data_IF_684229852240
#
_entry.id   IF_684229852240
#
_cell.length_a   1.000
_cell.length_b   1.000
_cell.length_c   1.000
_cell.angle_alpha   90.00
_cell.angle_beta   90.00
_cell.angle_gamma   90.00
#
_symmetry.space_group_name_H-M   'P 1'
#
loop_
_entity.id
_entity.type
_entity.pdbx_description
1 polymer ?
#
# COMPACT_ATOMS: atom_id res chain seq x y z
N UNK A 1 -23.96 -20.08 44.49
CA UNK A 1 -24.89 -19.31 43.92
C UNK A 1 -25.40 -17.81 44.32
N UNK A 2 -24.48 -16.87 43.90
CA UNK A 2 -24.74 -15.15 43.61
C UNK A 2 -24.16 -15.03 42.45
N UNK A 3 -25.65 -14.00 42.45
CA UNK A 3 -25.11 -13.50 40.94
C UNK A 3 -24.03 -12.37 40.27
N UNK A 4 -23.41 -12.44 39.10
CA UNK A 4 -22.89 -11.31 38.65
C UNK A 4 -23.22 -9.84 38.37
N UNK A 5 -22.41 -8.92 39.13
CA UNK A 5 -23.01 -7.83 38.70
C UNK A 5 -22.54 -7.32 37.26
N UNK A 6 -23.36 -6.77 36.50
CA UNK A 6 -22.71 -5.86 35.87
C UNK A 6 -21.99 -4.71 35.45
N UNK A 7 -21.25 -4.54 35.33
CA UNK A 7 -20.00 -3.18 35.78
C UNK A 7 -20.38 -2.37 33.85
N UNK A 8 -21.48 -1.08 34.23
CA UNK A 8 -22.14 -0.31 32.83
C UNK A 8 -20.23 0.33 32.82
N UNK A 9 -19.96 0.55 31.80
CA UNK A 9 -18.56 1.26 31.84
C UNK A 9 -19.07 2.91 30.74
N UNK A 10 -18.84 4.14 31.66
CA UNK A 10 -19.36 5.15 31.48
C UNK A 10 -18.66 5.61 30.07
N UNK A 11 -19.37 5.93 29.32
CA UNK A 11 -19.05 7.22 27.91
C UNK A 11 -18.51 8.54 28.26
N UNK A 12 -17.42 9.05 28.30
CA UNK A 12 -17.32 10.71 28.20
C UNK A 12 -17.94 11.38 27.13
N UNK A 13 -19.22 11.71 27.37
CA UNK A 13 -19.69 12.82 26.33
C UNK A 13 -18.65 14.74 26.34
N UNK A 14 -18.22 14.73 25.21
CA UNK A 14 -17.37 15.67 24.60
C UNK A 14 -18.29 16.40 24.36
N UNK A 15 -18.76 17.57 25.10
CA UNK A 15 -19.53 18.91 24.94
C UNK A 15 -18.69 19.65 23.42
N UNK A 16 -19.25 19.92 22.04
CA UNK A 16 -18.94 21.04 21.43
C UNK A 16 -19.93 21.92 21.06
N UNK A 17 -19.62 23.48 21.86
CA UNK A 17 -20.06 24.05 20.99
C UNK A 17 -20.57 24.77 19.45
N UNK A 18 -22.04 24.62 19.48
CA UNK A 18 -22.29 25.58 18.11
C UNK A 18 -22.00 26.91 18.17
N UNK A 19 -21.24 27.54 16.78
CA UNK A 19 -21.74 28.51 16.62
C UNK A 19 -21.26 29.03 15.09
N UNK A 20 -23.03 28.99 14.13
CA UNK A 20 -22.35 29.88 12.96
C UNK A 20 -22.41 29.04 11.78
N UNK A 21 -23.98 28.48 11.17
CA UNK A 21 -23.77 28.35 9.80
C UNK A 21 -23.72 29.55 8.55
N UNK A 22 -23.16 30.31 7.98
CA UNK A 22 -23.72 31.13 6.77
C UNK A 22 -24.19 30.26 5.72
N UNK A 23 -25.53 30.78 5.51
CA UNK A 23 -26.29 30.58 4.15
C UNK A 23 -25.55 30.89 3.00
N UNK A 24 -25.40 29.81 1.98
CA UNK A 24 -25.12 29.87 0.53
C UNK A 24 -25.53 29.13 0.03
N UNK A 25 -25.49 29.89 -1.58
CA UNK A 25 -25.97 29.23 -2.36
C UNK A 25 -25.63 27.81 -2.89
N UNK A 26 -26.81 27.03 -2.97
CA UNK A 26 -27.45 26.25 -4.30
C UNK A 26 -26.78 25.18 -4.98
N UNK A 27 -25.32 24.87 -4.68
CA UNK A 27 -25.20 23.46 -5.23
C UNK A 27 -24.60 22.51 -4.43
N UNK A 28 -25.38 22.02 -3.60
CA UNK A 28 -24.63 21.02 -2.19
C UNK A 28 -24.10 20.22 -2.91
N UNK A 29 -23.07 19.97 -2.98
CA UNK A 29 -21.91 18.82 -3.56
C UNK A 29 -21.99 18.21 -2.22
N UNK A 30 -22.59 17.02 -2.46
CA UNK A 30 -22.88 15.61 -1.61
C UNK A 30 -20.96 15.64 -1.30
N UNK A 31 -21.06 16.19 0.14
CA UNK A 31 -19.85 15.77 0.79
C UNK A 31 -20.14 14.58 1.93
N UNK A 32 -19.49 13.45 2.12
CA UNK A 32 -19.14 13.03 3.23
C UNK A 32 -18.22 13.07 3.74
N UNK A 33 -17.72 13.08 5.43
CA UNK A 33 -16.81 13.74 6.07
C UNK A 33 -16.59 12.09 6.96
N UNK A 34 -15.44 11.74 6.96
CA UNK A 34 -15.09 10.22 7.89
C UNK A 34 -14.42 10.65 8.53
N UNK A 35 -14.23 10.12 9.94
CA UNK A 35 -13.27 10.46 11.11
C UNK A 35 -12.45 8.77 11.11
N UNK A 36 -11.71 8.20 11.54
CA UNK A 36 -11.56 6.76 11.41
C UNK A 36 -10.77 7.04 13.00
N UNK A 37 -11.40 5.35 13.28
CA UNK A 37 -10.81 5.14 14.94
C UNK A 37 -9.44 4.74 14.25
N UNK A 38 -8.35 4.56 15.22
CA UNK A 38 -7.33 4.21 15.78
C UNK A 38 -7.44 2.39 15.34
N UNK A 39 -8.22 2.13 16.01
CA UNK A 39 -8.04 0.67 16.18
C UNK A 39 -9.57 0.10 16.02
N UNK A 40 -10.15 -1.24 16.20
CA UNK A 40 -11.58 -1.37 16.63
C UNK A 40 -11.68 -2.94 16.56
N UNK A 41 -12.70 -3.78 17.62
CA UNK A 41 -12.49 -4.95 18.06
C UNK A 41 -13.70 -4.89 17.13
N UNK A 42 -13.51 -6.61 16.83
CA UNK A 42 -14.80 -7.12 15.90
C UNK A 42 -15.41 -8.46 16.15
N UNK A 43 -16.56 -8.38 16.95
CA UNK A 43 -17.25 -9.40 17.31
C UNK A 43 -18.31 -10.49 15.87
N UNK A 44 -18.09 -10.30 15.28
CA UNK A 44 -18.94 -10.62 14.10
C UNK A 44 -17.96 -11.67 12.87
N UNK A 45 -18.60 -11.95 12.04
CA UNK A 45 -17.99 -12.21 10.67
C UNK A 45 -17.72 -11.16 9.91
N UNK A 46 -18.10 -10.52 10.07
CA UNK A 46 -17.51 -9.00 8.84
C UNK A 46 -17.41 -8.00 9.49
N UNK A 47 -16.64 -6.88 8.70
CA UNK A 47 -16.41 -5.78 8.99
C UNK A 47 -17.02 -4.64 7.83
N UNK A 48 -17.35 -3.87 8.86
CA UNK A 48 -18.54 -2.53 7.60
C UNK A 48 -17.60 -1.39 8.45
N UNK A 49 -18.22 -0.18 7.33
CA UNK A 49 -17.66 0.92 7.82
C UNK A 49 -18.21 1.37 9.45
N UNK A 50 -19.24 0.99 9.57
CA UNK A 50 -19.31 1.87 11.01
C UNK A 50 -18.79 1.14 12.40
N UNK A 51 -18.08 -0.25 11.79
CA UNK A 51 -17.39 -0.23 12.81
C UNK A 51 -15.55 0.15 13.14
N UNK A 52 -15.22 0.80 11.83
CA UNK A 52 -14.02 1.41 11.67
C UNK A 52 -14.04 3.06 12.42
N UNK A 53 -15.45 3.76 11.74
CA UNK A 53 -15.67 5.05 11.97
C UNK A 53 -15.66 5.48 13.26
N UNK A 54 -15.27 6.67 13.81
CA UNK A 54 -15.47 7.29 14.62
C UNK A 54 -16.29 8.09 15.01
N UNK A 55 -16.55 9.26 13.68
CA UNK A 55 -17.70 10.01 13.31
C UNK A 55 -17.73 10.45 12.18
N UNK A 56 -18.85 10.25 11.26
CA UNK A 56 -19.22 10.29 10.15
C UNK A 56 -20.27 11.66 10.27
N UNK A 57 -20.18 12.47 9.01
CA UNK A 57 -21.26 13.96 8.49
C UNK A 57 -21.41 13.70 7.59
N UNK A 58 -22.51 14.30 6.83
CA UNK A 58 -22.62 14.66 5.49
C UNK A 58 -24.42 14.88 5.32
N UNK A 59 -24.98 15.56 4.19
CA UNK A 59 -25.56 15.55 4.01
C UNK A 59 -26.67 14.54 3.41
N UNK A 60 -26.12 13.23 3.13
CA UNK A 60 -26.99 12.46 2.77
C UNK A 60 -26.42 10.88 3.58
N UNK A 61 -27.64 10.14 3.93
CA UNK A 61 -27.61 8.91 3.77
C UNK A 61 -26.31 8.13 4.23
N UNK A 62 -26.30 8.40 6.17
CA UNK A 62 -25.16 7.78 6.22
C UNK A 62 -25.86 6.02 6.71
N UNK A 63 -26.91 5.82 6.68
CA UNK A 63 -26.85 4.49 7.17
C UNK A 63 -26.95 3.57 6.19
N UNK A 64 -26.34 3.97 4.69
CA UNK A 64 -26.33 3.32 3.45
C UNK A 64 -24.77 3.22 3.15
N UNK A 65 -23.92 4.19 3.74
CA UNK A 65 -22.37 4.23 4.03
C UNK A 65 -21.69 3.34 5.10
N UNK A 66 -22.66 2.53 6.16
CA UNK A 66 -22.21 2.47 7.33
C UNK A 66 -22.07 0.69 6.83
N UNK A 67 -22.77 0.07 6.04
CA UNK A 67 -23.41 -1.29 5.81
C UNK A 67 -21.94 -1.84 4.36
N UNK A 68 -21.21 -0.46 4.21
CA UNK A 68 -20.15 -0.52 3.35
C UNK A 68 -19.21 -1.84 3.65
N UNK A 69 -19.15 -2.80 3.40
CA UNK A 69 -18.40 -3.93 3.71
C UNK A 69 -16.88 -3.76 3.37
N UNK A 70 -15.86 -4.48 4.24
CA UNK A 70 -14.59 -4.27 4.09
C UNK A 70 -14.06 -6.00 4.15
N UNK A 71 -12.96 -6.23 3.88
CA UNK A 71 -12.45 -7.95 3.54
C UNK A 71 -11.92 -8.06 5.08
N UNK A 72 -12.58 -8.99 5.41
CA UNK A 72 -12.30 -9.03 7.11
C UNK A 72 -12.20 -10.77 6.95
N UNK A 73 -11.36 -11.19 8.16
CA UNK A 73 -10.85 -12.52 8.58
C UNK A 73 -11.10 -12.41 10.39
N UNK A 74 -12.01 -13.20 10.94
CA UNK A 74 -11.63 -13.57 11.94
C UNK A 74 -10.77 -13.95 13.18
N UNK A 75 -9.80 -14.58 12.53
CA UNK A 75 -8.76 -15.63 12.48
C UNK A 75 -7.39 -14.79 12.18
N UNK A 76 -7.05 -13.42 11.87
CA UNK A 76 -6.42 -12.60 11.68
C UNK A 76 -6.21 -11.22 12.29
N UNK A 77 -5.20 -10.86 13.36
CA UNK A 77 -5.12 -9.16 12.96
C UNK A 77 -4.79 -8.62 11.60
N UNK A 78 -5.71 -7.15 11.69
CA UNK A 78 -5.61 -6.83 10.31
C UNK A 78 -5.49 -5.20 10.47
N UNK A 79 -4.62 -4.64 9.74
CA UNK A 79 -4.28 -3.35 9.31
C UNK A 79 -5.36 -2.31 8.03
N UNK A 80 -5.67 -2.00 7.91
CA UNK A 80 -6.83 -1.41 6.89
C UNK A 80 -6.30 -0.27 6.29
N UNK A 81 -4.84 0.44 5.71
CA UNK A 81 -4.51 1.62 5.27
C UNK A 81 -5.50 2.62 4.44
N UNK A 82 -5.48 3.55 5.20
CA UNK A 82 -6.89 4.86 4.86
C UNK A 82 -6.81 4.76 3.24
N UNK A 83 -5.96 4.90 2.67
CA UNK A 83 -6.05 4.75 0.86
C UNK A 83 -6.99 3.85 0.13
N UNK A 84 -6.85 2.06 0.85
CA UNK A 84 -7.91 1.18 0.75
C UNK A 84 -9.53 1.53 1.68
N UNK A 85 -9.19 2.35 2.31
CA UNK A 85 -10.69 2.17 2.60
C UNK A 85 -11.64 3.80 2.32
N UNK A 86 -10.71 4.59 1.40
CA UNK A 86 -11.16 5.59 0.97
C UNK A 86 -11.40 5.24 -0.83
N UNK A 87 -10.76 4.03 -1.06
CA UNK A 87 -11.26 2.87 -2.51
C UNK A 87 -12.69 2.87 -2.53
N UNK A 88 -12.38 1.70 -1.40
CA UNK A 88 -13.68 0.79 -1.11
C UNK A 88 -15.11 1.93 -0.85
N UNK A 89 -14.78 2.77 -0.20
CA UNK A 89 -16.00 4.27 0.42
C UNK A 89 -15.95 4.84 -1.22
N UNK A 90 -15.12 5.13 -1.88
CA UNK A 90 -15.54 5.82 -3.26
C UNK A 90 -15.73 5.04 -3.76
N UNK A 91 -15.65 3.83 -4.19
CA UNK A 91 -16.47 2.65 -5.17
C UNK A 91 -17.98 3.06 -4.93
N UNK A 92 -18.58 2.43 -3.48
CA UNK A 92 -20.00 2.70 -3.00
C UNK A 92 -20.42 4.10 -3.32
N UNK A 93 -19.46 5.17 -3.42
CA UNK A 93 -20.30 6.59 -2.50
C UNK A 93 -19.79 7.24 -3.37
N UNK A 94 -21.06 8.45 -4.39
CA UNK A 94 -20.53 8.82 -5.70
C UNK A 94 -20.05 10.50 -5.72
N UNK A 95 -19.87 10.78 -4.59
CA UNK A 95 -19.94 11.89 -3.71
C UNK A 95 -18.39 12.64 -3.32
N UNK A 96 -18.31 13.38 -3.06
CA UNK A 96 -17.01 14.04 -2.49
C UNK A 96 -16.63 13.71 -1.37
N UNK A 97 -15.41 12.91 -0.99
CA UNK A 97 -14.86 11.88 0.02
C UNK A 97 -14.22 12.64 0.89
N UNK A 98 -14.36 13.45 2.15
CA UNK A 98 -13.08 13.51 3.17
C UNK A 98 -12.53 12.67 4.24
N UNK A 99 -11.64 12.01 3.96
CA UNK A 99 -11.44 10.98 4.87
C UNK A 99 -9.96 11.57 5.74
N UNK A 100 -10.16 11.54 6.87
CA UNK A 100 -9.25 11.77 7.92
C UNK A 100 -9.10 10.55 9.16
N UNK A 101 -7.69 10.30 9.35
CA UNK A 101 -6.57 9.06 9.62
C UNK A 101 -5.51 8.37 8.79
N UNK A 102 -4.88 7.62 9.56
CA UNK A 102 -3.79 6.82 8.62
C UNK A 102 -4.30 5.13 8.28
N UNK A 103 -5.26 5.18 8.51
CA UNK A 103 -5.60 3.68 9.02
C UNK A 103 -5.88 2.99 9.98
N UNK A 104 -6.91 1.91 9.91
CA UNK A 104 -7.51 0.99 11.36
C UNK A 104 -6.71 0.27 11.65
N UNK A 105 -6.25 -0.23 12.97
CA UNK A 105 -6.03 -1.63 12.87
C UNK A 105 -7.16 -2.29 13.63
N UNK A 106 -7.68 -3.68 13.08
CA UNK A 106 -8.77 -4.26 13.16
C UNK A 106 -8.28 -5.57 14.18
N UNK A 107 -9.33 -5.77 15.07
CA UNK A 107 -8.59 -7.01 16.02
C UNK A 107 -10.00 -7.80 16.34
N UNK A 108 -10.17 -9.20 16.08
CA UNK A 108 -11.16 -10.07 16.10
C UNK A 108 -11.22 -10.50 17.58
N UNK A 109 -12.81 -10.33 18.15
CA UNK A 109 -12.65 -10.34 19.34
C UNK A 109 -12.80 -11.67 19.84
N UNK A 110 -12.48 -12.91 19.14
CA UNK A 110 -12.81 -14.15 19.28
C UNK A 110 -10.70 -14.58 19.34
N UNK A 111 -9.82 -13.72 19.01
CA UNK A 111 -8.72 -13.86 18.68
C UNK A 111 -7.86 -13.45 20.09
N UNK A 112 -8.03 -12.47 20.80
CA UNK A 112 -7.53 -11.46 21.63
C UNK A 112 -8.21 -10.95 22.85
N UNK A 113 -8.15 -11.32 24.05
CA UNK A 113 -9.01 -10.75 24.97
C UNK A 113 -8.50 -9.57 25.26
N UNK A 114 -9.72 -8.45 25.69
CA UNK A 114 -9.90 -7.46 25.89
C UNK A 114 -9.07 -6.82 26.48
N UNK A 115 -8.13 -7.12 27.43
CA UNK A 115 -7.47 -6.46 28.02
C UNK A 115 -6.00 -6.83 27.26
N UNK A 116 -5.70 -7.48 26.59
CA UNK A 116 -4.67 -7.27 25.62
C UNK A 116 -4.77 -6.62 24.19
N UNK A 117 -6.06 -6.34 23.96
CA UNK A 117 -5.89 -5.71 22.76
C UNK A 117 -4.84 -4.60 22.52
N UNK A 118 -4.70 -3.66 23.49
CA UNK A 118 -3.99 -2.41 23.39
C UNK A 118 -2.43 -3.35 22.71
N UNK A 119 -1.78 -4.36 23.14
CA UNK A 119 -0.43 -5.02 22.94
C UNK A 119 -0.64 -5.52 21.36
N UNK A 120 -1.42 -5.90 20.59
CA UNK A 120 -1.83 -6.52 19.75
C UNK A 120 -2.09 -5.26 18.62
N UNK A 121 -3.27 -4.39 18.91
CA UNK A 121 -2.84 -2.75 18.39
C UNK A 121 -1.51 -2.35 17.90
N UNK A 122 -0.79 -2.16 18.91
CA UNK A 122 0.62 -1.85 18.59
C UNK A 122 1.29 -2.71 17.94
N UNK A 123 1.22 -4.07 18.09
CA UNK A 123 2.11 -4.72 17.65
C UNK A 123 1.46 -4.92 15.99
N UNK A 124 0.54 -4.34 15.41
CA UNK A 124 -0.07 -4.52 14.23
C UNK A 124 0.51 -2.91 13.57
N UNK A 125 0.12 -1.84 14.08
CA UNK A 125 0.82 -0.45 13.81
C UNK A 125 2.41 -0.57 14.12
N UNK A 126 2.93 -1.27 14.84
CA UNK A 126 4.47 -1.55 14.65
C UNK A 126 5.16 -2.13 12.83
N UNK A 127 3.90 -3.29 12.89
CA UNK A 127 4.12 -3.86 11.59
C UNK A 127 3.50 -2.98 10.34
N UNK A 128 2.70 -1.81 10.80
CA UNK A 128 2.24 -0.74 9.77
C UNK A 128 3.54 -0.01 9.47
N UNK A 129 3.99 0.08 10.30
CA UNK A 129 4.76 1.16 10.00
C UNK A 129 6.34 1.13 8.95
N UNK A 130 5.99 0.19 8.48
CA UNK A 130 6.82 -0.60 7.75
C UNK A 130 6.64 0.16 6.28
N UNK A 131 7.81 0.47 5.38
CA UNK A 131 7.19 1.20 3.85
C UNK A 131 6.56 0.10 3.03
N UNK A 132 5.25 -0.03 2.96
CA UNK A 132 4.48 -0.40 2.16
C UNK A 132 3.98 0.19 1.35
N UNK A 133 3.41 -0.07 0.08
CA UNK A 133 2.59 1.21 -0.79
C UNK A 133 1.34 1.12 -0.13
N UNK A 134 0.52 2.15 -0.51
CA UNK A 134 -0.14 2.94 0.30
C UNK A 134 -1.34 2.31 0.23
N UNK A 135 -1.61 1.71 -0.80
CA UNK A 135 -2.94 0.15 -0.79
C UNK A 135 -2.59 -0.49 -0.17
N UNK A 136 -2.21 -0.83 0.27
CA UNK A 136 -1.55 -2.75 0.38
C UNK A 136 -2.27 -2.97 1.92
N UNK A 137 -2.65 -3.95 1.98
CA UNK A 137 -3.74 -4.56 3.09
C UNK A 137 -2.69 -5.50 4.05
N UNK A 138 -2.66 -5.47 4.68
CA UNK A 138 -1.74 -5.88 5.72
C UNK A 138 -2.66 -6.68 6.80
N UNK A 139 -2.42 -8.32 6.91
CA UNK A 139 -2.81 -9.26 7.83
C UNK A 139 -1.88 -9.63 8.90
N UNK A 140 -1.84 -9.90 10.02
CA UNK A 140 -1.08 -10.75 10.96
C UNK A 140 -1.11 -11.92 11.72
N UNK A 141 -1.02 -13.01 11.06
CA UNK A 141 -1.46 -14.16 12.13
C UNK A 141 -0.18 -14.55 12.89
N UNK A 142 -0.73 -14.41 14.13
CA UNK A 142 0.31 -14.80 15.61
C UNK A 142 0.17 -16.21 15.80
N UNK A 143 1.25 -16.65 15.82
CA UNK A 143 1.27 -18.38 15.68
C UNK A 143 0.99 -19.23 17.05
N UNK A 144 1.43 -18.50 18.20
CA UNK A 144 1.06 -18.66 19.62
C UNK A 144 0.95 -16.94 20.31
N UNK A 145 -0.20 -16.84 21.29
CA UNK A 145 -0.35 -15.64 22.02
C UNK A 145 0.80 -15.55 23.05
N UNK A 146 1.76 -14.91 23.43
CA UNK A 146 2.39 -15.02 24.54
C UNK A 146 1.55 -14.41 25.72
N UNK A 147 2.10 -14.40 27.18
CA UNK A 147 1.37 -13.72 28.30
C UNK A 147 2.03 -11.94 27.81
N UNK A 148 1.13 -10.89 27.48
CA UNK A 148 1.81 -9.37 27.53
C UNK A 148 2.04 -9.22 28.91
N UNK A 149 2.34 -7.88 28.65
CA UNK A 149 3.11 -7.11 29.85
C UNK A 149 1.09 -6.49 30.39
N UNK A 150 1.04 -6.45 31.57
CA UNK A 150 -0.25 -5.85 32.11
C UNK A 150 -0.77 -4.74 31.78
N UNK A 151 -0.15 -3.66 31.29
CA UNK A 151 -0.04 -2.46 31.12
C UNK A 151 0.77 -1.95 29.69
N UNK A 152 0.40 -0.71 29.59
CA UNK A 152 1.60 -0.11 28.89
C UNK A 152 2.16 0.47 28.59
N UNK A 153 2.45 1.18 30.24
CA UNK A 153 3.59 2.11 31.27
C UNK A 153 4.47 1.26 30.91
N UNK A 154 4.62 -0.37 30.91
CA UNK A 154 5.75 -1.19 31.37
C UNK A 154 6.81 -1.14 29.87
N UNK A 155 5.62 -0.67 28.87
CA UNK A 155 5.57 -1.45 27.24
C UNK A 155 6.82 -0.57 26.53
N UNK A 156 8.21 -1.01 25.93
CA UNK A 156 9.41 -0.45 25.25
C UNK A 156 9.42 0.04 23.96
N UNK A 157 8.65 -1.46 23.56
CA UNK A 157 8.19 -1.38 22.07
C UNK A 157 8.92 -2.86 21.24
N UNK A 158 8.26 -2.73 20.13
CA UNK A 158 9.20 -4.03 19.42
C UNK A 158 10.27 -3.37 18.69
N UNK A 159 10.83 -5.17 18.65
CA UNK A 159 12.05 -4.90 17.73
C UNK A 159 11.95 -6.33 16.58
N UNK A 160 12.34 -6.31 15.16
CA UNK A 160 12.51 -7.70 14.13
C UNK A 160 13.24 -8.46 14.51
N UNK A 161 13.75 -9.25 15.01
CA UNK A 161 14.71 -10.17 15.43
C UNK A 161 15.33 -10.91 13.66
N UNK A 162 14.33 -11.65 12.98
CA UNK A 162 14.31 -12.46 11.85
C UNK A 162 12.71 -12.21 11.72
N UNK A 163 13.01 -12.12 9.86
CA UNK A 163 12.15 -11.64 9.36
C UNK A 163 12.64 -11.97 7.61
N UNK A 164 11.06 -12.39 6.78
CA UNK A 164 11.52 -12.44 5.49
C UNK A 164 10.87 -11.32 4.84
N UNK A 165 11.64 -10.97 3.62
CA UNK A 165 11.33 -10.20 2.67
C UNK A 165 10.97 -10.39 1.50
N UNK A 166 10.08 -9.57 0.61
CA UNK A 166 9.53 -10.00 -0.47
C UNK A 166 9.57 -8.65 -1.82
N UNK A 167 9.87 -8.35 -3.19
CA UNK A 167 10.14 -6.78 -3.02
C UNK A 167 10.56 -6.02 -2.19
N UNK A 168 11.98 -6.34 -1.45
CA UNK A 168 12.10 -5.32 -0.11
C UNK A 168 11.41 -4.93 1.12
N UNK A 169 9.74 -5.82 0.71
CA UNK A 169 8.67 -5.23 1.71
C UNK A 169 8.86 -6.57 2.91
N UNK A 170 8.58 -6.19 3.50
CA UNK A 170 7.85 -7.29 5.06
C UNK A 170 7.24 -7.94 4.98
N UNK A 171 7.35 -9.20 4.81
CA UNK A 171 6.07 -10.50 4.90
C UNK A 171 6.59 -11.99 5.12
N UNK A 172 5.68 -12.72 4.67
CA UNK A 172 5.79 -14.38 5.88
C UNK A 172 6.12 -14.28 6.97
N UNK A 173 6.98 -15.41 7.61
CA UNK A 173 6.98 -15.58 8.81
C UNK A 173 8.72 -14.87 9.62
N UNK A 174 8.26 -14.35 10.44
CA UNK A 174 8.75 -13.45 11.41
C UNK A 174 8.87 -13.28 13.03
N UNK A 175 10.08 -12.83 13.35
CA UNK A 175 10.12 -13.11 14.88
C UNK A 175 10.29 -11.70 15.35
N UNK A 176 9.15 -11.44 16.09
CA UNK A 176 9.29 -10.45 16.63
C UNK A 176 9.38 -10.01 18.09
N UNK A 177 10.14 -9.14 18.50
CA UNK A 177 10.77 -9.62 19.95
C UNK A 177 10.04 -8.20 20.65
N UNK A 178 9.44 -8.52 21.75
CA UNK A 178 9.10 -7.00 22.15
C UNK A 178 9.73 -7.13 23.89
N UNK A 179 9.97 -5.70 24.14
CA UNK A 179 10.64 -5.58 25.64
C UNK A 179 9.62 -4.53 26.46
N UNK A 180 9.40 -5.53 27.65
CA UNK A 180 8.56 -4.63 28.90
C UNK A 180 9.84 -4.31 30.24
N UNK A 181 9.12 -3.77 30.82
CA UNK A 181 10.40 -2.69 32.31
C UNK A 181 10.90 -4.42 32.93
N UNK A 182 10.48 -5.38 32.75
CA UNK A 182 11.43 -6.56 33.35
C UNK A 182 11.56 -7.51 32.16
N UNK A 183 12.52 -8.33 32.40
CA UNK A 183 12.85 -9.37 32.03
C UNK A 183 11.32 -10.46 31.70
N UNK A 184 10.59 -10.15 32.63
CA UNK A 184 9.04 -11.34 32.84
C UNK A 184 8.30 -10.87 31.98
N UNK A 185 8.23 -9.82 31.81
CA UNK A 185 7.78 -8.98 30.37
C UNK A 185 8.00 -8.61 29.62
N UNK A 186 8.98 -9.06 28.71
CA UNK A 186 9.89 -9.27 27.87
C UNK A 186 9.99 -10.43 27.02
N UNK A 187 9.45 -10.91 25.47
CA UNK A 187 9.14 -12.05 24.86
C UNK A 187 9.27 -11.77 23.69
N UNK A 188 9.32 -13.10 22.79
CA UNK A 188 9.17 -13.17 21.62
C UNK A 188 7.37 -13.65 21.10
N UNK A 189 7.88 -13.13 19.47
CA UNK A 189 6.26 -13.71 19.25
C UNK A 189 6.27 -14.03 17.81
N UNK A 190 6.06 -15.47 17.18
CA UNK A 190 6.16 -15.66 15.69
C UNK A 190 4.97 -14.98 14.82
N UNK A 191 4.82 -14.05 13.76
CA UNK A 191 3.96 -13.87 12.97
C UNK A 191 4.21 -14.39 11.68
N UNK A 192 2.85 -14.46 11.22
CA UNK A 192 3.37 -14.55 9.33
C UNK A 192 2.07 -13.40 8.73
N UNK A 193 2.94 -12.34 8.35
CA UNK A 193 2.92 -11.17 7.97
C UNK A 193 2.13 -11.50 6.58
N UNK A 194 1.14 -11.35 6.39
CA UNK A 194 -0.05 -11.43 5.07
C UNK A 194 -0.04 -9.64 4.18
N UNK A 195 0.72 -9.83 3.03
CA UNK A 195 1.04 -8.54 2.27
C UNK A 195 -0.06 -8.70 0.85
N UNK A 196 -1.25 -8.16 1.07
CA UNK A 196 -2.57 -8.05 0.28
C UNK A 196 -1.78 -6.81 -0.96
N UNK A 197 -1.28 -7.13 -1.80
CA UNK A 197 -1.17 -6.13 -3.16
C UNK A 197 -1.67 -6.62 -4.39
N UNK A 198 -1.46 -5.43 -4.74
CA UNK A 198 -1.87 -5.69 -6.97
C UNK A 198 -1.13 -6.13 -7.54
N UNK A 199 -0.55 -7.06 -8.04
CA UNK A 199 0.82 -7.23 -8.75
C UNK A 199 0.18 -7.22 -9.86
N UNK A 200 0.88 -7.24 -11.26
CA UNK A 200 0.96 -7.36 -12.75
C UNK A 200 0.37 -8.96 -12.76
N UNK A 201 -0.52 -9.12 -13.64
CA UNK A 201 -0.28 -10.28 -14.44
C UNK A 201 -0.98 -10.29 -15.96
N UNK A 202 -0.23 -11.11 -16.82
CA UNK A 202 -1.11 -10.79 -18.21
C UNK A 202 -2.32 -11.36 -18.28
N UNK A 203 -2.73 -10.34 -19.29
CA UNK A 203 -4.50 -10.68 -20.20
C UNK A 203 -4.53 -11.77 -20.74
N UNK A 204 -3.39 -12.24 -21.78
CA UNK A 204 -3.07 -13.29 -22.68
C UNK A 204 -1.37 -13.70 -22.40
N UNK A 205 -1.45 -14.72 -22.95
CA UNK A 205 0.20 -15.32 -22.87
C UNK A 205 1.04 -14.32 -23.60
N UNK A 206 1.65 -14.05 -23.17
CA UNK A 206 3.14 -13.47 -23.65
C UNK A 206 4.37 -14.05 -23.88
N UNK A 207 4.79 -14.13 -24.76
CA UNK A 207 5.76 -15.48 -25.10
C UNK A 207 7.26 -14.89 -24.81
N UNK A 208 8.07 -15.42 -24.32
CA UNK A 208 9.64 -15.22 -24.30
C UNK A 208 9.74 -14.40 -25.44
N UNK A 209 10.75 -13.16 -25.47
CA UNK A 209 11.25 -12.34 -26.06
C UNK A 209 10.21 -11.11 -26.45
N UNK A 210 9.00 -11.23 -25.90
CA UNK A 210 7.76 -9.98 -26.39
C UNK A 210 7.66 -9.11 -25.39
N UNK A 211 7.76 -8.07 -25.63
CA UNK A 211 7.47 -6.48 -24.42
C UNK A 211 6.49 -6.74 -23.98
N UNK A 212 6.22 -6.88 -22.57
CA UNK A 212 5.47 -6.59 -21.46
C UNK A 212 4.81 -5.54 -21.28
N UNK A 213 4.05 -5.07 -22.02
CA UNK A 213 3.34 -3.26 -22.11
C UNK A 213 1.76 -3.29 -20.99
N UNK A 214 2.04 -2.30 -20.66
CA UNK A 214 0.46 -2.19 -19.57
C UNK A 214 -0.55 -2.12 -19.97
N UNK A 215 -1.27 -2.26 -21.15
CA UNK A 215 -2.05 -2.81 -21.89
C UNK A 215 -2.41 -4.45 -21.72
N UNK A 216 -1.12 -4.86 -21.98
CA UNK A 216 -1.09 -6.53 -21.96
C UNK A 216 -1.18 -7.10 -20.52
N UNK A 217 -1.36 -6.14 -19.51
CA UNK A 217 -1.47 -6.75 -17.90
C UNK A 217 -2.88 -6.27 -17.20
N UNK A 218 -3.30 -6.79 -16.26
CA UNK A 218 -4.12 -6.12 -15.62
C UNK A 218 -3.98 -6.69 -13.79
N UNK A 219 -4.29 -5.77 -12.55
CA UNK A 219 -3.54 -6.04 -11.69
C UNK A 219 -4.74 -6.99 -10.57
N UNK A 220 -3.59 -7.70 -10.49
CA UNK A 220 -4.27 -9.12 -9.46
C UNK A 220 -4.22 -9.07 -8.22
N UNK A 221 -5.18 -9.36 -6.84
CA UNK A 221 -4.86 -8.76 -5.86
C UNK A 221 -4.21 -10.06 -5.12
N UNK A 222 -3.25 -9.89 -4.72
CA UNK A 222 -2.71 -10.94 -4.05
C UNK A 222 -1.74 -11.07 -2.47
N UNK A 223 -1.50 -12.36 -2.18
CA UNK A 223 -1.09 -12.39 -1.18
C UNK A 223 0.71 -12.66 -1.18
N UNK A 224 1.17 -12.01 -0.69
CA UNK A 224 2.87 -11.38 -1.40
C UNK A 224 3.65 -12.63 -0.58
N UNK A 225 3.15 -13.45 0.95
CA UNK A 225 3.42 -14.07 1.79
C UNK A 225 3.58 -15.92 1.09
N UNK A 226 2.66 -15.94 -0.29
CA UNK A 226 2.74 -17.44 -0.80
C UNK A 226 3.46 -17.24 -1.68
N UNK A 227 4.13 -16.18 -1.86
CA UNK A 227 5.51 -16.57 -3.29
C UNK A 227 7.09 -16.73 -2.77
N UNK A 228 7.05 -17.97 -3.47
CA UNK A 228 8.34 -17.99 -3.11
C UNK A 228 9.41 -17.08 -3.65
N UNK A 229 9.54 -16.24 -4.81
CA UNK A 229 10.29 -14.97 -5.37
C UNK A 229 9.22 -13.98 -5.26
N UNK A 230 9.93 -12.90 -5.68
CA UNK A 230 9.78 -11.43 -6.53
C UNK A 230 8.94 -11.37 -7.77
N UNK A 231 7.71 -10.69 -7.37
CA UNK A 231 6.43 -10.76 -8.44
C UNK A 231 6.80 -9.17 -8.72
N UNK A 232 5.91 -8.93 -9.95
CA UNK A 232 5.91 -7.30 -10.74
C UNK A 232 4.92 -6.92 -9.51
N UNK A 233 4.98 -5.66 -9.31
CA UNK A 233 4.03 -5.19 -8.47
C UNK A 233 3.64 -4.27 -9.63
N UNK A 234 1.59 -3.52 -9.39
CA UNK A 234 1.92 -2.36 -10.16
C UNK A 234 2.27 -1.35 -9.96
N UNK A 235 2.91 -1.02 -8.74
CA UNK A 235 3.70 0.19 -8.16
C UNK A 235 5.08 0.43 -8.65
N UNK A 236 5.15 -0.56 -9.90
CA UNK A 236 6.31 -0.28 -10.06
C UNK A 236 6.58 0.47 -10.93
N UNK A 237 7.42 1.35 -11.15
CA UNK A 237 7.34 2.82 -12.48
C UNK A 237 7.04 2.46 -13.88
N UNK A 238 6.83 3.00 -14.76
CA UNK A 238 6.46 3.00 -16.33
C UNK A 238 7.62 2.42 -16.94
N UNK A 239 8.49 1.24 -16.39
CA UNK A 239 9.39 0.39 -17.27
C UNK A 239 8.45 -0.38 -17.95
N UNK A 240 9.22 -0.70 -18.79
CA UNK A 240 8.90 -1.44 -19.88
C UNK A 240 9.64 -2.62 -19.71
N UNK A 241 8.81 -4.14 -19.97
CA UNK A 241 10.02 -5.20 -19.72
C UNK A 241 10.01 -5.92 -20.84
N UNK A 242 10.68 -7.04 -21.02
CA UNK A 242 10.56 -8.00 -22.16
C UNK A 242 10.57 -9.01 -21.33
N UNK A 243 9.54 -10.43 -21.88
CA UNK A 243 9.66 -11.38 -20.90
C UNK A 243 10.84 -12.22 -21.29
N UNK A 244 11.26 -13.18 -20.66
CA UNK A 244 12.64 -14.08 -20.89
C UNK A 244 11.87 -15.40 -21.10
N UNK A 245 10.63 -15.78 -20.91
CA UNK A 245 10.17 -17.17 -20.77
C UNK A 245 8.79 -16.80 -20.94
N UNK A 246 8.02 -17.91 -21.18
CA UNK A 246 6.36 -17.51 -21.58
C UNK A 246 5.92 -17.29 -20.23
N UNK A 247 4.76 -16.32 -20.33
CA UNK A 247 3.87 -15.58 -19.28
C UNK A 247 2.67 -16.03 -19.48
N UNK A 248 2.09 -17.01 -18.53
CA UNK A 248 0.97 -17.22 -18.69
C UNK A 248 -0.06 -16.50 -17.94
N UNK A 249 -1.50 -15.75 -18.51
CA UNK A 249 -2.53 -15.39 -18.17
C UNK A 249 -3.07 -15.87 -16.98
N UNK A 250 -3.23 -14.55 -15.90
CA UNK A 250 -3.71 -14.48 -14.92
C UNK A 250 -2.87 -14.90 -13.56
N UNK A 251 -1.19 -15.03 -14.25
CA UNK A 251 -0.75 -15.21 -13.33
C UNK A 251 0.05 -13.83 -12.65
N UNK A 252 0.75 -13.84 -11.30
CA UNK A 252 1.38 -12.47 -11.35
C UNK A 252 2.80 -12.60 -12.18
N UNK A 253 3.41 -11.82 -12.52
CA UNK A 253 4.82 -11.87 -13.31
C UNK A 253 5.73 -11.97 -12.19
N UNK A 254 6.60 -13.83 -12.40
CA UNK A 254 7.89 -13.01 -11.67
C UNK A 254 8.74 -12.39 -11.91
N UNK A 255 9.64 -11.50 -11.21
CA UNK A 255 10.70 -10.88 -11.50
C UNK A 255 11.89 -11.43 -12.33
N UNK A 256 12.25 -12.56 -12.06
CA UNK A 256 13.30 -13.31 -12.71
C UNK A 256 12.71 -14.11 -13.87
N UNK A 257 11.27 -13.80 -14.55
CA UNK A 257 10.79 -14.19 -16.15
C UNK A 257 10.71 -12.67 -16.68
N UNK A 258 11.38 -11.70 -15.94
CA UNK A 258 10.91 -10.18 -17.09
C UNK A 258 12.50 -10.02 -17.09
N UNK A 259 13.13 -9.10 -17.88
CA UNK A 259 13.97 -8.20 -18.06
C UNK A 259 13.51 -6.77 -18.24
N UNK A 260 14.26 -5.55 -17.97
CA UNK A 260 14.14 -4.54 -18.28
C UNK A 260 14.63 -4.26 -19.33
N UNK A 261 13.60 -3.45 -20.18
CA UNK A 261 13.65 -3.25 -21.71
C UNK A 261 14.54 -2.21 -21.68
N UNK A 262 15.55 -2.38 -22.77
CA UNK A 262 16.44 -0.95 -23.23
C UNK A 262 15.75 -0.92 -24.35
N UNK A 263 15.66 0.86 -24.26
CA UNK A 263 15.17 1.17 -25.46
C UNK A 263 16.34 2.56 -26.07
N UNK A 264 17.42 2.40 -25.64
CA UNK A 264 18.72 2.93 -25.87
C UNK A 264 19.73 2.65 -25.61
N UNK A 265 21.06 1.94 -26.19
CA UNK A 265 22.51 0.90 -26.02
C UNK A 265 22.85 1.96 -25.98
N UNK A 266 24.48 1.47 -25.70
CA UNK A 266 25.81 2.37 -25.85
C UNK A 266 26.08 1.64 -27.24
N UNK A 267 26.03 3.20 -27.97
CA UNK A 267 26.99 2.87 -29.27
C UNK A 267 25.87 3.05 -30.32
N UNK A 268 24.17 3.18 -29.86
CA UNK A 268 23.39 3.16 -30.67
C UNK A 268 22.97 4.36 -31.20
N UNK A 269 22.71 4.61 -32.42
CA UNK A 269 22.01 6.42 -33.29
C UNK A 269 20.73 6.34 -32.39
N UNK A 270 20.67 7.64 -32.19
CA UNK A 270 19.56 8.09 -31.23
C UNK A 270 19.23 9.66 -32.56
N UNK A 271 17.91 9.25 -32.39
CA UNK A 271 16.77 10.91 -32.54
C UNK A 271 17.01 11.89 -30.91
N UNK A 272 17.67 13.01 -31.11
CA UNK A 272 17.77 14.03 -29.74
C UNK A 272 16.80 15.20 -30.26
N UNK A 273 15.94 14.87 -29.23
CA UNK A 273 15.34 16.43 -29.48
C UNK A 273 15.72 17.65 -28.53
N UNK A 274 15.83 18.62 -28.36
CA UNK A 274 16.65 19.44 -27.38
C UNK A 274 15.52 20.49 -26.98
N UNK A 275 15.08 20.23 -26.49
CA UNK A 275 14.16 21.32 -25.42
C UNK A 275 14.55 22.63 -24.54
N UNK A 276 14.52 23.98 -25.14
CA UNK A 276 14.52 25.18 -24.58
C UNK A 276 13.71 25.78 -24.51
N UNK A 277 12.96 26.44 -23.57
CA UNK A 277 11.95 27.46 -23.61
C UNK A 277 11.00 27.25 -24.46
N UNK A 278 10.68 27.80 -25.40
CA UNK A 278 9.81 27.90 -26.82
C UNK A 278 10.44 27.15 -28.00
N UNK A 279 11.93 27.19 -27.84
CA UNK A 279 12.73 26.26 -29.18
C UNK A 279 12.64 24.61 -28.67
N UNK A 280 12.41 24.00 -29.96
CA UNK A 280 12.68 22.24 -30.12
C UNK A 280 13.79 22.31 -31.24
N UNK A 281 14.46 21.52 -31.11
CA UNK A 281 15.65 20.97 -32.49
C UNK A 281 15.58 20.02 -32.29
N UNK A 282 15.62 18.87 -33.58
CA UNK A 282 15.34 17.59 -33.72
C UNK A 282 17.11 17.72 -34.42
N UNK A 283 17.81 16.54 -34.03
CA UNK A 283 19.07 16.54 -34.52
C UNK A 283 19.43 14.89 -34.36
N UNK A 284 19.92 14.17 -34.98
CA UNK A 284 21.15 12.83 -34.77
C UNK A 284 21.96 12.55 -33.26
N UNK A 285 22.29 11.61 -33.38
CA UNK A 285 23.98 11.59 -32.77
C UNK A 285 24.03 9.92 -31.91
N UNK A 286 24.88 9.69 -31.17
CA UNK A 286 25.24 8.32 -30.69
C UNK A 286 25.17 8.42 -29.19
N UNK A 287 24.80 7.43 -28.80
CA UNK A 287 24.27 7.43 -27.37
C UNK A 287 25.99 6.36 -26.66
N UNK A 288 26.02 6.93 -25.52
CA UNK A 288 27.40 6.07 -24.79
C UNK A 288 27.09 5.65 -23.56
N UNK A 289 25.14 5.23 -22.97
CA UNK A 289 25.08 4.68 -22.01
C UNK A 289 24.21 3.77 -22.67
N UNK A 290 23.64 2.49 -21.92
CA UNK A 290 22.04 1.85 -21.89
C UNK A 290 21.55 2.60 -21.22
N UNK A 291 19.72 2.51 -21.42
CA UNK A 291 18.76 2.74 -20.27
C UNK A 291 17.73 2.55 -21.08
N UNK A 292 16.70 2.30 -20.24
CA UNK A 292 15.24 2.20 -20.31
C UNK A 292 14.43 3.23 -21.07
N UNK A 293 13.07 3.30 -20.45
CA UNK A 293 12.20 4.15 -20.47
C UNK A 293 12.87 5.48 -19.48
N UNK A 294 12.44 6.79 -19.81
CA UNK A 294 12.66 7.55 -18.83
C UNK A 294 14.21 7.62 -18.08
N UNK A 295 15.13 6.70 -18.19
CA UNK A 295 16.43 6.71 -17.44
C UNK A 295 17.19 8.31 -18.49
N UNK A 296 18.26 8.28 -17.77
CA UNK A 296 19.20 9.07 -18.45
C UNK A 296 20.33 8.65 -18.92
N UNK A 297 21.08 8.64 -19.66
CA UNK A 297 21.41 8.55 -21.00
C UNK A 297 22.75 9.68 -21.42
N UNK A 298 24.33 9.36 -21.42
CA UNK A 298 25.10 10.03 -22.14
C UNK A 298 24.53 10.23 -23.49
N UNK A 299 24.71 11.30 -24.20
CA UNK A 299 24.50 11.19 -25.94
C UNK A 299 25.49 12.44 -26.55
N UNK A 300 26.24 12.18 -27.59
CA UNK A 300 26.80 13.17 -28.47
C UNK A 300 25.94 13.44 -29.66
N UNK A 301 25.63 14.75 -29.87
CA UNK A 301 24.58 14.46 -31.51
C UNK A 301 26.01 15.17 -32.62
N UNK A 302 25.60 14.80 -33.40
CA UNK A 302 26.40 14.55 -34.90
C UNK A 302 26.81 16.37 -35.11
N UNK A 303 28.33 16.40 -34.89
CA UNK A 303 28.82 17.68 -35.18
C UNK A 303 29.28 18.75 -33.99
N UNK A 304 28.59 17.92 -32.69
CA UNK A 304 28.77 18.67 -31.64
C UNK A 304 30.18 18.01 -31.18
N UNK A 305 30.77 18.59 -30.66
CA UNK A 305 32.24 18.35 -29.76
C UNK A 305 32.03 17.85 -27.92
N UNK A 306 30.73 17.97 -27.65
CA UNK A 306 30.59 17.92 -26.27
C UNK A 306 29.21 16.31 -25.71
N UNK A 307 29.44 16.00 -24.81
CA UNK A 307 28.33 15.43 -24.54
C UNK A 307 27.32 15.84 -23.64
N UNK A 308 26.04 15.48 -23.58
CA UNK A 308 24.58 15.75 -23.07
C UNK A 308 24.18 14.67 -22.17
N UNK A 309 23.70 14.91 -21.02
CA UNK A 309 22.68 14.23 -20.71
C UNK A 309 21.31 14.19 -20.74
N UNK A 310 20.40 13.50 -21.33
CA UNK A 310 19.30 13.05 -22.19
C UNK A 310 18.27 11.92 -21.59
N UNK A 311 17.45 12.44 -21.32
CA UNK A 311 16.36 11.46 -20.69
C UNK A 311 15.40 10.67 -21.98
N UNK A 312 15.93 9.21 -21.88
CA UNK A 312 15.34 8.41 -23.31
C UNK A 312 13.42 8.49 -23.13
N UNK A 313 12.91 8.72 -24.22
CA UNK A 313 11.43 8.29 -24.17
C UNK A 313 10.71 8.04 -25.20
N UNK A 314 11.92 7.12 -25.93
CA UNK A 314 11.61 6.03 -26.89
C UNK A 314 12.43 5.48 -27.49
N UNK A 315 12.14 4.46 -28.26
CA UNK A 315 13.07 3.27 -29.09
C UNK A 315 14.08 4.51 -29.96
N UNK A 316 15.54 4.18 -29.37
CA UNK A 316 16.16 5.01 -29.95
C UNK A 316 15.64 6.51 -30.03
N UNK A 317 14.86 6.85 -29.00
CA UNK A 317 14.74 8.43 -29.08
C UNK A 317 14.76 9.18 -27.36
N UNK A 318 15.70 9.99 -27.62
CA UNK A 318 15.99 10.81 -26.12
C UNK A 318 15.53 12.56 -26.28
N UNK A 319 15.64 13.02 -25.12
CA UNK A 319 15.16 14.80 -25.18
C UNK A 319 16.05 15.47 -24.29
N UNK A 320 16.87 16.28 -24.55
CA UNK A 320 17.89 16.83 -23.98
C UNK A 320 17.08 18.06 -23.38
N UNK A 321 16.44 18.06 -22.16
CA UNK A 321 16.13 19.55 -21.40
C UNK A 321 17.30 20.69 -21.03
N UNK A 322 17.25 21.93 -21.44
CA UNK A 322 18.13 22.73 -21.31
C UNK A 322 17.22 23.86 -20.56
N UNK A 323 17.29 24.16 -19.43
CA UNK A 323 17.15 25.15 -18.25
C UNK A 323 17.61 25.97 -18.71
#
# INVERSE_FOLDING_TARGET
MTKPAVLAVAAFALTLCCLGSPAADGHSSNTLEVYLKKSCIVAGSGLTLADIVQSASGNYGLPEAESIAFPYRDDRLQHLPASLVRKTIRDAYRGQLILVGQGVTVIPAALVPPDDCWFYARLVDFLASRPYPADARLEAEVDVFPAVPQNEAGFYGFQLRSHTTRNGLLVGKSVVEYRGANRYESGRLQVTVHLFIDALAPRERVRAGERVTQNMTVPVNVDLALYAEDILLETTDNEAYTAREDLLPGEPIPLRKITRTLFVRGGDRVAIRVVKRNLQVETTGRAYGAGGLYDFVTVKPDGARTQFRARVTGDREVVIELQ
#
